data_IF_681898218903
#
_entry.id   IF_681898218903
#
_cell.length_a   1.000
_cell.length_b   1.000
_cell.length_c   1.000
_cell.angle_alpha   90.00
_cell.angle_beta   90.00
_cell.angle_gamma   90.00
#
_symmetry.space_group_name_H-M   'P 1'
#
loop_
_entity.id
_entity.type
_entity.pdbx_description
1 polymer ?
#
# COMPACT_ATOMS: atom_id res chain seq x y z
N UNK A 1 19.40 10.13 5.52
CA UNK A 1 18.47 9.04 5.64
C UNK A 1 17.17 9.37 5.07
N UNK A 2 16.58 8.92 3.76
CA UNK A 2 15.20 9.00 3.35
C UNK A 2 14.29 9.19 4.51
N UNK A 3 13.18 9.78 4.65
CA UNK A 3 12.31 9.84 5.53
C UNK A 3 10.96 9.06 4.53
N UNK A 4 10.70 8.39 5.94
CA UNK A 4 9.45 7.35 5.40
C UNK A 4 8.41 8.59 5.42
N UNK A 5 7.33 8.23 4.40
CA UNK A 5 6.50 9.77 4.11
C UNK A 5 4.81 8.79 4.21
N UNK A 6 4.74 7.34 3.69
CA UNK A 6 3.57 6.74 3.65
C UNK A 6 3.91 4.90 3.80
N UNK A 7 3.23 4.31 5.02
CA UNK A 7 3.04 3.19 5.40
C UNK A 7 2.30 2.42 4.80
N UNK A 8 2.21 1.36 4.15
CA UNK A 8 0.64 0.64 4.49
C UNK A 8 1.14 -1.12 4.98
N UNK A 9 0.24 -1.63 6.00
CA UNK A 9 0.45 -2.84 6.94
C UNK A 9 -0.43 -3.59 6.70
N UNK A 10 -0.52 -4.78 5.62
CA UNK A 10 -1.43 -5.73 6.50
C UNK A 10 -3.01 -5.14 5.24
N UNK A 11 -2.84 -4.52 4.29
CA UNK A 11 -4.01 -4.05 4.36
C UNK A 11 -4.75 -5.30 3.30
N UNK A 12 -6.28 -4.95 3.46
CA UNK A 12 -7.13 -5.96 3.17
C UNK A 12 -8.71 -5.34 2.87
N UNK A 13 -9.41 -5.21 1.34
CA UNK A 13 -10.03 -4.94 1.12
C UNK A 13 -11.00 -6.30 0.43
N UNK A 14 -12.42 -5.35 0.92
CA UNK A 14 -13.83 -6.52 0.03
C UNK A 14 -14.75 -5.83 -0.48
N UNK A 15 -15.13 -6.27 -1.57
CA UNK A 15 -16.68 -5.84 -2.55
C UNK A 15 -17.30 -7.38 -1.93
N UNK A 16 -18.60 -7.12 -0.75
CA UNK A 16 -19.06 -8.18 -0.64
C UNK A 16 -18.10 -9.72 -0.29
N UNK A 17 -18.42 -10.38 -1.15
CA UNK A 17 -17.80 -11.60 -1.20
C UNK A 17 -16.56 -11.99 -1.96
N UNK A 18 -16.17 -11.00 -2.37
CA UNK A 18 -14.96 -10.72 -3.47
C UNK A 18 -13.88 -10.05 -2.44
N UNK A 19 -12.59 -10.90 -2.59
CA UNK A 19 -11.66 -10.45 -1.44
C UNK A 19 -10.58 -9.51 -2.71
N UNK A 20 -10.53 -8.51 -2.77
CA UNK A 20 -10.15 -7.51 -4.05
C UNK A 20 -8.47 -7.33 -3.57
N UNK A 21 -7.87 -6.77 -2.60
CA UNK A 21 -6.92 -6.72 -1.34
C UNK A 21 -6.72 -7.57 -0.24
N UNK A 22 -5.66 -8.47 -0.56
CA UNK A 22 -5.24 -9.28 1.00
C UNK A 22 -3.52 -9.60 0.99
N UNK A 23 -3.50 -9.18 2.56
CA UNK A 23 -1.99 -8.88 2.77
C UNK A 23 -1.31 -7.72 1.75
N UNK A 24 -1.57 -6.41 1.29
CA UNK A 24 -0.92 -5.08 0.80
C UNK A 24 -0.09 -4.55 1.53
N UNK A 25 1.17 -5.27 1.50
CA UNK A 25 1.84 -3.89 1.87
C UNK A 25 3.14 -3.15 1.22
N UNK A 26 3.16 -1.77 1.69
CA UNK A 26 3.98 -1.10 0.97
C UNK A 26 4.49 0.43 2.01
N UNK A 27 5.39 0.74 1.28
CA UNK A 27 6.41 1.69 2.00
C UNK A 27 6.84 2.69 0.63
N UNK A 28 6.18 3.94 1.10
CA UNK A 28 6.86 5.22 0.22
C UNK A 28 7.55 6.18 0.97
N UNK A 29 8.67 6.64 0.27
CA UNK A 29 9.50 7.79 0.81
C UNK A 29 9.39 8.84 0.25
N UNK A 30 9.79 10.14 0.99
CA UNK A 30 9.40 11.33 0.40
C UNK A 30 10.27 11.47 -0.96
N UNK A 31 9.96 12.26 -1.37
CA UNK A 31 10.19 12.12 -3.16
C UNK A 31 10.15 11.11 -3.94
N UNK A 32 9.58 10.27 -3.37
CA UNK A 32 9.26 8.51 -4.46
C UNK A 32 8.08 9.05 -5.18
N UNK A 33 8.64 8.57 -6.69
CA UNK A 33 7.22 8.98 -7.60
C UNK A 33 6.92 6.78 -7.69
N UNK A 34 5.60 6.75 -7.53
CA UNK A 34 5.09 4.99 -7.11
C UNK A 34 4.16 5.08 -8.26
N UNK A 35 3.75 4.04 -9.16
CA UNK A 35 3.27 4.06 -10.37
C UNK A 35 1.91 2.62 -9.60
N UNK A 36 0.93 2.64 -9.46
CA UNK A 36 0.05 1.20 -9.46
C UNK A 36 -0.13 1.01 -11.02
N UNK A 37 -0.53 -0.24 -11.10
CA UNK A 37 -0.96 -0.82 -12.59
C UNK A 37 -1.47 -2.10 -11.92
#
# INVERSE_FOLDING_TARGET
>A
MTEELLRLENIYKNFGNVKVLKDVNMNIKKGEIVALI
#
